data_IF_783907903786
#
_entry.id   IF_783907903786
#
_cell.length_a   1.000
_cell.length_b   1.000
_cell.length_c   1.000
_cell.angle_alpha   90.00
_cell.angle_beta   90.00
_cell.angle_gamma   90.00
#
_symmetry.space_group_name_H-M   'P 1'
#
loop_
_entity.id
_entity.type
_entity.pdbx_description
1 polymer ?
#
# COMPACT_ATOMS: atom_id res chain seq x y z
N UNK A 1 6.56 13.70 12.66
CA UNK A 1 4.63 12.13 12.69
C UNK A 1 3.76 13.71 13.19
N UNK A 2 2.67 13.36 12.23
CA UNK A 2 1.86 13.82 12.22
C UNK A 2 0.65 13.40 13.07
N UNK A 3 0.10 14.69 14.00
CA UNK A 3 -0.18 14.10 15.12
C UNK A 3 -1.91 14.09 14.65
N UNK A 4 -2.66 12.74 14.96
CA UNK A 4 -4.16 12.85 15.03
C UNK A 4 -4.39 13.55 15.83
N UNK A 5 -4.19 14.44 16.71
CA UNK A 5 -4.91 15.48 17.72
C UNK A 5 -4.97 16.72 17.41
N UNK A 6 -3.60 17.26 16.77
CA UNK A 6 -3.23 18.71 16.68
C UNK A 6 -3.75 19.14 15.18
N UNK A 7 -5.06 20.21 15.24
CA UNK A 7 -5.62 21.35 14.55
C UNK A 7 -4.38 21.78 13.97
N UNK A 8 -3.17 22.08 13.66
CA UNK A 8 -1.82 22.43 13.20
C UNK A 8 -1.63 21.85 12.07
N UNK A 9 -1.93 20.50 12.66
CA UNK A 9 -1.76 19.56 11.11
C UNK A 9 -3.17 18.79 10.62
N UNK A 10 -3.79 18.66 11.41
CA UNK A 10 -4.82 17.80 10.92
C UNK A 10 -6.12 19.28 9.74
N UNK A 11 -6.02 20.43 10.00
CA UNK A 11 -6.42 21.75 8.93
C UNK A 11 -6.02 21.75 7.68
N UNK A 12 -4.54 21.97 7.74
CA UNK A 12 -3.94 22.41 6.27
C UNK A 12 -3.58 20.94 5.65
N UNK A 13 -3.61 19.90 5.78
CA UNK A 13 -3.91 18.31 5.18
C UNK A 13 -5.11 18.28 5.27
N UNK A 14 -6.22 18.45 5.70
CA UNK A 14 -7.85 18.17 5.15
C UNK A 14 -7.81 19.66 3.61
N UNK A 15 -7.38 20.26 4.15
CA UNK A 15 -7.02 21.51 2.68
C UNK A 15 -6.40 20.95 1.44
N UNK A 16 -5.50 20.56 1.93
CA UNK A 16 -4.76 19.34 0.76
C UNK A 16 -5.61 18.36 0.20
N UNK A 17 -5.90 17.38 1.01
CA UNK A 17 -6.62 16.23 0.93
C UNK A 17 -8.12 16.79 -0.23
N UNK A 18 -9.23 17.58 0.11
CA UNK A 18 -10.15 18.09 -0.29
C UNK A 18 -9.45 18.62 -1.82
N UNK A 19 -8.70 19.71 -1.99
CA UNK A 19 -7.67 20.05 -3.40
C UNK A 19 -7.44 18.83 -4.18
N UNK A 20 -6.82 17.57 -3.64
CA UNK A 20 -6.51 16.56 -4.64
C UNK A 20 -7.99 15.89 -5.03
N UNK A 21 -9.52 16.11 -4.13
CA UNK A 21 -10.56 15.13 -4.19
C UNK A 21 -11.14 16.25 -5.18
N UNK A 22 -10.85 17.33 -5.56
CA UNK A 22 -11.58 18.15 -6.80
C UNK A 22 -12.38 19.21 -5.78
N UNK A 23 -11.75 19.43 -4.76
CA UNK A 23 -13.17 20.47 -3.74
C UNK A 23 -12.38 21.96 -4.23
N UNK A 24 -13.17 22.89 -3.81
CA UNK A 24 -12.22 24.13 -4.44
C UNK A 24 -12.54 24.86 -2.78
N UNK A 25 -10.95 24.63 -2.52
CA UNK A 25 -10.22 25.20 -1.38
C UNK A 25 -9.64 26.91 -1.31
N UNK A 26 -9.49 27.31 -2.62
CA UNK A 26 -9.58 28.23 -3.02
C UNK A 26 -8.17 28.92 -2.15
N UNK A 27 -8.38 30.34 -1.44
CA UNK A 27 -7.44 30.35 -0.73
C UNK A 27 -6.86 29.72 1.23
N UNK A 28 -8.14 28.77 0.98
CA UNK A 28 -8.21 27.92 2.57
C UNK A 28 -6.83 27.49 2.56
N UNK A 29 -6.19 26.78 1.96
CA UNK A 29 -5.06 25.81 1.87
C UNK A 29 -3.59 26.73 2.78
N UNK A 30 -3.63 28.28 1.69
CA UNK A 30 -2.81 29.02 2.70
C UNK A 30 -3.08 29.37 4.03
N UNK A 31 -4.17 29.67 4.26
CA UNK A 31 -4.45 29.80 5.69
C UNK A 31 -4.62 29.32 6.59
N UNK A 32 -4.50 28.08 6.35
CA UNK A 32 -4.68 26.72 7.12
C UNK A 32 -3.19 26.97 7.13
N UNK A 33 -2.06 26.71 6.50
CA UNK A 33 -0.76 26.67 6.59
C UNK A 33 0.25 28.24 7.50
N UNK A 34 -0.44 29.14 7.11
CA UNK A 34 -0.21 30.41 8.08
C UNK A 34 -0.92 30.44 9.67
N UNK A 35 -1.89 30.30 9.83
CA UNK A 35 -2.92 29.74 10.95
C UNK A 35 -2.39 28.57 11.94
N UNK A 36 -1.16 27.40 11.31
CA UNK A 36 -1.06 26.91 12.10
C UNK A 36 0.59 26.98 12.16
N UNK A 37 1.39 27.90 11.12
CA UNK A 37 2.63 28.59 11.75
C UNK A 37 2.67 29.32 12.75
N UNK A 38 1.36 30.10 12.96
CA UNK A 38 1.28 30.73 13.78
C UNK A 38 0.56 30.90 15.32
N UNK A 39 0.45 28.94 15.25
CA UNK A 39 -0.40 28.27 15.91
C UNK A 39 -1.72 29.11 16.88
N UNK A 40 -2.40 29.77 15.63
CA UNK A 40 -3.52 30.46 15.61
C UNK A 40 -4.67 29.51 15.57
N UNK A 41 -4.99 28.97 16.74
CA UNK A 41 -6.09 27.51 16.73
C UNK A 41 -7.52 27.86 16.56
N UNK A 42 -7.71 29.41 16.89
CA UNK A 42 -9.14 30.03 16.32
C UNK A 42 -9.41 29.91 14.74
N UNK A 43 -8.30 30.47 14.04
CA UNK A 43 -7.96 30.72 12.82
C UNK A 43 -8.40 29.61 11.81
N UNK A 44 -7.47 28.55 12.69
CA UNK A 44 -7.77 26.91 12.17
C UNK A 44 -9.38 26.49 12.39
N UNK A 45 -10.02 26.70 13.19
CA UNK A 45 -11.31 26.61 13.39
C UNK A 45 -12.30 26.98 12.79
N UNK A 46 -11.86 28.23 12.15
CA UNK A 46 -12.86 29.15 10.68
C UNK A 46 -12.33 28.61 9.44
N UNK A 47 -11.45 28.23 9.40
CA UNK A 47 -11.11 27.50 8.29
C UNK A 47 -11.59 25.93 8.39
N UNK A 48 -11.39 25.02 8.88
CA UNK A 48 -12.01 23.32 9.22
C UNK A 48 -13.72 23.69 8.71
N UNK A 49 -13.96 25.04 9.44
CA UNK A 49 -15.66 25.18 9.17
C UNK A 49 -15.82 25.31 7.76
N UNK A 50 -14.97 26.34 7.34
CA UNK A 50 -14.83 26.66 5.30
C UNK A 50 -14.56 25.61 4.59
N UNK A 51 -13.95 24.97 4.90
CA UNK A 51 -13.60 23.66 4.44
C UNK A 51 -14.59 22.59 4.14
N UNK A 52 -15.31 21.85 5.29
CA UNK A 52 -16.18 21.41 5.47
C UNK A 52 -17.57 21.78 4.77
N UNK A 53 -17.64 23.08 4.34
CA UNK A 53 -18.48 23.60 3.25
C UNK A 53 -17.96 24.13 1.78
N UNK A 54 -16.41 23.67 1.56
CA UNK A 54 -16.28 23.82 0.70
C UNK A 54 -16.88 22.45 -0.89
N UNK A 55 -17.26 23.00 -1.98
CA UNK A 55 -18.48 22.42 -2.98
C UNK A 55 -17.38 21.71 -4.01
N UNK A 56 -17.53 20.31 -4.47
CA UNK A 56 -16.99 19.67 -5.21
C UNK A 56 -16.96 20.81 -6.66
N UNK A 57 -15.96 20.96 -7.97
CA UNK A 57 -15.80 21.75 -8.51
C UNK A 57 -17.08 20.80 -9.57
N UNK A 58 -17.81 21.95 -10.42
CA UNK A 58 -19.02 21.56 -11.29
C UNK A 58 -18.20 20.89 -12.24
N UNK A 59 -16.95 20.89 -13.11
CA UNK A 59 -15.97 20.57 -13.96
C UNK A 59 -15.36 18.99 -13.54
N UNK A 60 -15.55 18.43 -12.07
CA UNK A 60 -15.13 17.52 -11.59
C UNK A 60 -15.02 16.23 -12.96
N UNK A 61 -13.65 15.64 -13.48
CA UNK A 61 -14.24 14.63 -14.66
C UNK A 61 -14.13 13.38 -14.03
N UNK A 62 -14.26 12.65 -12.72
CA UNK A 62 -14.24 11.68 -12.51
C UNK A 62 -15.57 11.76 -11.60
N UNK A 63 -15.96 10.29 -11.43
CA UNK A 63 -16.62 9.63 -10.72
C UNK A 63 -16.36 8.59 -9.81
N UNK A 64 -16.00 8.73 -8.80
CA UNK A 64 -15.60 7.98 -7.30
C UNK A 64 -16.56 7.72 -6.62
N UNK A 65 -16.78 6.29 -7.10
CA UNK A 65 -18.34 5.82 -5.80
C UNK A 65 -17.61 5.46 -4.68
N UNK A 66 -18.32 6.03 -3.01
CA UNK A 66 -17.89 5.27 -2.00
C UNK A 66 -18.84 4.29 -1.57
N UNK A 67 -20.06 3.99 -2.24
CA UNK A 67 -20.78 3.43 -1.93
C UNK A 67 -20.90 2.08 -2.10
N UNK A 68 -21.59 0.88 -0.85
CA UNK A 68 -20.36 -0.57 -0.85
C UNK A 68 -21.45 -1.20 -2.29
N UNK A 69 -22.49 -0.71 -2.18
CA UNK A 69 -22.93 -1.46 -3.10
C UNK A 69 -22.63 -1.44 -4.92
N UNK A 70 -22.15 -0.44 -5.18
CA UNK A 70 -21.40 -0.07 -6.31
C UNK A 70 -19.83 -0.96 -6.69
N UNK A 71 -18.96 -0.50 -4.86
CA UNK A 71 -17.88 -0.98 -4.91
C UNK A 71 -17.82 -3.03 -5.41
N UNK A 72 -18.61 -3.35 -4.68
CA UNK A 72 -19.06 -4.88 -4.83
C UNK A 72 -19.06 -5.31 -6.25
N UNK A 73 -19.64 -4.82 -6.77
CA UNK A 73 -20.51 -4.63 -8.38
C UNK A 73 -19.25 -4.67 -9.44
N UNK A 74 -17.67 -3.91 -9.03
CA UNK A 74 -16.54 -4.26 -9.47
C UNK A 74 -16.20 -5.63 -9.81
N UNK A 75 -15.13 -5.39 -10.60
CA UNK A 75 -14.59 -6.57 -11.43
C UNK A 75 -16.16 -7.84 -11.28
N UNK A 76 -17.46 -7.35 -11.58
CA UNK A 76 -18.08 -8.46 -11.65
C UNK A 76 -17.68 -8.83 -13.38
N UNK A 77 -18.16 -10.29 -13.44
CA UNK A 77 -17.88 -11.40 -14.25
C UNK A 77 -15.92 -11.65 -14.28
N UNK A 78 -15.20 -11.26 -13.41
CA UNK A 78 -14.03 -11.83 -13.45
C UNK A 78 -14.37 -13.13 -13.10
N UNK A 79 -14.00 -14.34 -13.06
CA UNK A 79 -13.92 -15.48 -12.98
C UNK A 79 -12.69 -15.92 -11.71
N UNK A 80 -12.92 -16.68 -11.11
CA UNK A 80 -11.26 -17.23 -10.33
C UNK A 80 -11.17 -18.45 -11.05
N UNK A 81 -9.70 -17.86 -11.00
CA UNK A 81 -8.78 -19.06 -11.98
C UNK A 81 -8.48 -19.90 -11.10
N UNK A 82 -7.60 -21.00 -11.95
CA UNK A 82 -6.86 -22.57 -10.43
C UNK A 82 -5.59 -22.09 -10.70
N UNK A 83 -5.29 -22.33 -9.06
CA UNK A 83 -4.14 -21.84 -8.57
C UNK A 83 -3.39 -23.59 -8.32
N UNK A 84 -1.78 -23.63 -8.82
CA UNK A 84 -1.80 -24.93 -8.49
C UNK A 84 -1.25 -25.16 -7.26
N UNK A 85 -1.81 -26.48 -6.46
CA UNK A 85 -1.76 -26.55 -4.90
C UNK A 85 -0.60 -26.81 -4.39
N UNK A 86 -0.17 -27.80 -5.41
CA UNK A 86 1.30 -28.54 -5.17
C UNK A 86 2.54 -27.25 -4.74
N UNK A 87 2.18 -26.34 -5.63
CA UNK A 87 3.28 -25.08 -5.78
C UNK A 87 2.43 -24.04 -5.29
N UNK A 88 1.38 -24.11 -4.90
CA UNK A 88 1.19 -22.98 -3.88
C UNK A 88 1.74 -22.61 -2.68
N UNK A 89 2.25 -23.45 -1.61
CA UNK A 89 2.76 -23.36 -0.35
C UNK A 89 3.96 -22.52 -0.75
N UNK A 90 4.67 -22.62 -1.99
CA UNK A 90 6.07 -21.99 -2.73
C UNK A 90 5.87 -20.72 -2.57
N UNK A 91 5.12 -20.72 -3.04
CA UNK A 91 4.05 -19.31 -3.74
C UNK A 91 3.87 -18.29 -2.78
N UNK A 92 3.50 -18.93 -1.75
CA UNK A 92 2.96 -17.89 -0.58
C UNK A 92 4.07 -17.57 0.27
N UNK A 93 4.98 -18.36 0.43
CA UNK A 93 6.03 -18.23 1.13
C UNK A 93 7.09 -17.24 0.02
N UNK A 94 7.22 -17.32 -0.99
CA UNK A 94 7.75 -16.61 -1.90
C UNK A 94 7.05 -14.74 -1.58
N UNK A 95 5.54 -14.75 -1.38
CA UNK A 95 4.93 -13.71 -1.59
C UNK A 95 5.26 -12.82 -0.33
N UNK A 96 5.38 -13.43 1.07
CA UNK A 96 5.66 -13.79 2.72
C UNK A 96 7.17 -12.81 2.08
N UNK A 97 8.23 -13.52 1.87
CA UNK A 97 9.83 -13.50 1.63
C UNK A 97 9.98 -11.93 0.88
N UNK A 98 9.07 -11.63 -0.43
CA UNK A 98 9.77 -10.77 -1.34
C UNK A 98 9.37 -9.35 -0.99
N UNK A 99 7.81 -9.46 0.22
CA UNK A 99 7.22 -8.30 0.40
C UNK A 99 7.93 -8.13 1.35
N UNK A 100 8.73 -9.24 3.10
CA UNK A 100 9.63 -8.69 3.68
C UNK A 100 11.15 -7.89 3.24
N UNK A 101 11.46 -8.61 2.24
CA UNK A 101 12.84 -8.19 1.16
C UNK A 101 12.50 -6.70 1.23
N UNK A 102 11.78 -6.73 0.11
CA UNK A 102 11.41 -5.25 -0.53
C UNK A 102 11.07 -4.57 0.62
N UNK A 103 10.40 -4.11 1.29
CA UNK A 103 10.16 -3.35 2.59
C UNK A 103 11.30 -3.15 3.17
N UNK A 104 12.60 -4.23 3.58
CA UNK A 104 13.41 -3.56 3.89
C UNK A 104 14.51 -3.15 3.02
N UNK A 105 14.47 -3.06 2.23
CA UNK A 105 15.06 -2.56 0.59
C UNK A 105 14.71 -1.08 1.10
N UNK A 106 13.51 -0.63 0.75
CA UNK A 106 12.75 0.51 0.90
C UNK A 106 12.93 1.25 1.79
N UNK A 107 13.24 0.81 3.08
CA UNK A 107 13.03 1.66 3.89
C UNK A 107 14.10 2.90 4.58
N UNK A 108 15.38 2.57 4.22
CA UNK A 108 15.98 3.46 4.63
C UNK A 108 16.08 5.43 4.06
N UNK A 109 15.29 5.11 2.93
CA UNK A 109 15.33 6.40 1.86
C UNK A 109 13.90 6.52 1.95
N UNK A 110 13.01 5.85 2.59
CA UNK A 110 11.36 6.56 2.70
C UNK A 110 11.50 7.77 3.01
N UNK A 111 10.45 8.70 2.33
CA UNK A 111 10.23 9.46 2.23
C UNK A 111 11.24 11.01 1.51
N UNK A 112 11.67 9.94 0.49
CA UNK A 112 12.80 10.93 -0.50
C UNK A 112 12.14 11.02 -1.66
N UNK A 113 12.09 12.27 -2.44
CA UNK A 113 12.06 12.50 -3.79
C UNK A 113 12.88 11.40 -4.73
N UNK A 114 12.28 11.74 -5.79
CA UNK A 114 13.24 10.55 -6.96
C UNK A 114 14.73 10.93 -7.15
N UNK A 115 14.54 12.14 -6.97
CA UNK A 115 15.90 12.66 -7.60
C UNK A 115 16.48 12.42 -5.56
N UNK A 116 16.61 12.39 -4.54
CA UNK A 116 16.78 11.88 -3.55
C UNK A 116 17.35 10.81 -3.71
N UNK A 117 16.56 10.05 -3.69
CA UNK A 117 16.92 8.45 -4.04
C UNK A 117 18.15 8.30 -5.34
N UNK A 118 18.12 8.90 -5.85
CA UNK A 118 19.22 8.63 -6.86
C UNK A 118 20.49 9.56 -6.69
N UNK A 119 19.92 10.42 -6.23
CA UNK A 119 21.38 11.12 -5.18
C UNK A 119 22.23 10.16 -4.32
N UNK A 120 21.23 10.13 -3.31
CA UNK A 120 21.74 9.01 -2.46
C UNK A 120 22.37 7.93 -2.83
N UNK A 121 21.66 6.93 -3.67
CA UNK A 121 22.31 5.64 -4.26
C UNK A 121 23.12 5.84 -4.96
N UNK A 122 23.48 6.56 -5.88
CA UNK A 122 24.50 6.71 -6.60
C UNK A 122 26.10 7.36 -5.66
N UNK A 123 25.64 8.14 -4.89
CA UNK A 123 26.98 8.40 -4.02
C UNK A 123 27.57 7.16 -2.88
N UNK A 124 26.43 5.76 -2.50
CA UNK A 124 27.00 4.88 -2.24
C UNK A 124 27.36 3.58 -2.95
N UNK A 125 27.32 4.14 -4.51
CA UNK A 125 27.52 3.50 -5.31
C UNK A 125 26.89 2.12 -5.83
N UNK A 126 25.60 2.53 -5.26
CA UNK A 126 23.84 1.11 -5.15
C UNK A 126 23.02 2.17 -5.82
N UNK A 127 23.06 2.49 -7.52
CA UNK A 127 22.43 2.94 -8.04
C UNK A 127 22.97 1.88 -9.83
N UNK A 128 21.59 1.18 -10.45
CA UNK A 128 20.29 0.64 -9.51
C UNK A 128 20.65 0.01 -8.05
N UNK A 129 19.46 0.35 -7.25
CA UNK A 129 19.93 -0.99 -5.72
C UNK A 129 19.89 -2.53 -6.09
N UNK A 130 21.16 -2.87 -6.12
CA UNK A 130 21.29 -4.18 -5.44
C UNK A 130 21.30 -4.93 -4.07
N UNK A 131 21.22 -4.23 -3.02
CA UNK A 131 21.07 -4.53 -1.86
C UNK A 131 20.65 -3.44 -0.80
N UNK A 132 20.93 -4.05 0.29
CA UNK A 132 20.31 -2.70 1.80
C UNK A 132 21.07 -1.60 1.55
N UNK A 133 20.54 -0.62 1.66
CA UNK A 133 20.84 0.44 1.84
C UNK A 133 22.06 0.98 2.77
N UNK A 134 23.50 1.02 2.49
CA UNK A 134 24.50 1.51 3.13
C UNK A 134 24.35 3.04 3.87
N UNK A 135 24.43 3.49 5.23
CA UNK A 135 24.55 4.64 5.72
C UNK A 135 25.86 5.47 5.78
N UNK A 136 25.48 6.22 4.49
CA UNK A 136 26.67 7.52 4.58
C UNK A 136 26.42 8.31 5.58
N UNK A 137 28.03 9.08 6.05
CA UNK A 137 28.13 10.15 6.62
C UNK A 137 29.58 10.61 6.07
N UNK A 138 29.67 11.94 5.75
CA UNK A 138 28.16 12.41 6.08
C UNK A 138 26.95 12.69 4.80
N UNK A 139 26.05 12.81 4.93
CA UNK A 139 24.93 13.04 3.90
C UNK A 139 24.94 13.37 2.68
N UNK A 140 24.79 12.97 1.68
CA UNK A 140 25.25 13.47 0.29
C UNK A 140 24.99 14.78 0.30
N UNK A 141 25.43 16.12 -0.62
CA UNK A 141 24.77 17.40 -0.85
C UNK A 141 23.44 17.03 -1.56
N UNK A 142 22.33 17.82 -1.58
CA UNK A 142 20.97 17.87 -2.10
C UNK A 142 19.70 16.72 -1.59
N UNK A 143 20.52 15.29 -0.61
CA UNK A 143 20.01 14.55 0.26
C UNK A 143 19.00 15.38 1.67
N UNK A 144 17.38 15.74 1.59
CA UNK A 144 17.46 16.62 3.22
C UNK A 144 16.81 15.81 4.27
N UNK A 145 17.44 14.00 4.20
CA UNK A 145 17.29 13.60 5.48
C UNK A 145 16.98 11.85 4.67
N UNK A 146 17.04 10.91 6.06
CA UNK A 146 16.87 9.55 5.88
C UNK A 146 15.51 9.02 6.82
N UNK A 147 15.08 7.91 6.70
CA UNK A 147 13.95 7.82 7.57
C UNK A 147 14.24 7.65 9.10
N UNK A 148 13.21 7.68 9.71
CA UNK A 148 14.12 7.62 11.12
C UNK A 148 14.29 5.62 11.43
N UNK A 149 14.11 5.41 10.66
CA UNK A 149 14.58 3.77 10.76
C UNK A 149 15.68 3.20 10.40
N UNK A 150 16.63 4.17 9.54
CA UNK A 150 17.65 4.16 8.74
C UNK A 150 18.95 3.54 9.58
N UNK A 151 18.99 3.88 11.26
CA UNK A 151 20.28 3.31 11.93
C UNK A 151 19.81 1.89 12.45
N UNK A 152 18.45 1.21 12.06
CA UNK A 152 17.96 -0.21 12.87
C UNK A 152 17.35 -0.97 11.47
N UNK A 153 17.77 -0.33 10.17
CA UNK A 153 16.80 -0.90 8.88
C UNK A 153 18.14 -0.92 7.46
N UNK A 154 19.30 -0.32 8.24
CA UNK A 154 19.99 0.00 6.84
C UNK A 154 20.74 -1.72 6.73
N UNK A 155 22.31 -1.44 5.92
CA UNK A 155 22.72 -2.83 5.59
C UNK A 155 23.26 -3.13 7.06
N UNK A 156 23.63 -4.19 7.58
CA UNK A 156 24.89 -4.42 8.75
C UNK A 156 23.93 -4.20 10.30
N UNK A 157 22.63 -3.39 9.74
CA UNK A 157 21.96 -2.66 11.20
C UNK A 157 20.95 -3.59 12.08
N UNK A 158 20.61 -4.36 11.31
CA UNK A 158 19.55 -5.52 11.81
C UNK A 158 19.65 -7.43 10.98
N UNK A 159 19.08 -7.80 12.67
CA UNK A 159 19.53 -9.41 12.42
C UNK A 159 17.94 -10.04 12.32
N UNK A 160 16.95 -9.45 12.71
CA UNK A 160 15.73 -10.28 12.03
C UNK A 160 15.19 -8.85 11.05
N UNK A 161 13.67 -9.33 9.80
CA UNK A 161 13.41 -8.50 9.25
C UNK A 161 12.74 -6.90 10.59
N UNK A 162 13.53 -5.60 10.24
CA UNK A 162 12.99 -4.39 11.27
C UNK A 162 11.66 -4.95 10.68
N UNK A 163 11.16 -4.37 12.42
CA UNK A 163 9.72 -3.86 12.16
C UNK A 163 9.17 -2.82 11.43
N UNK A 164 7.88 -2.83 10.64
CA UNK A 164 7.26 -1.86 9.83
C UNK A 164 6.04 -2.18 9.93
N UNK A 165 5.21 -1.19 10.24
CA UNK A 165 3.35 -1.54 10.15
C UNK A 165 3.08 -1.94 8.66
N UNK A 166 3.40 -2.18 7.39
CA UNK A 166 3.51 -2.93 6.68
C UNK A 166 3.17 -4.56 6.75
N UNK A 167 4.04 -4.74 7.70
CA UNK A 167 4.29 -6.14 7.75
C UNK A 167 3.65 -6.39 8.94
N UNK A 168 3.36 -5.70 10.35
CA UNK A 168 2.00 -5.29 10.98
C UNK A 168 1.00 -5.77 10.59
N UNK A 169 0.62 -4.98 9.86
CA UNK A 169 -0.84 -4.67 8.88
C UNK A 169 -1.59 -6.24 8.09
N UNK A 170 0.12 -6.73 7.40
CA UNK A 170 -0.31 -8.31 7.06
C UNK A 170 -0.33 -9.29 7.89
N UNK A 171 0.30 -9.30 8.93
CA UNK A 171 0.13 -10.37 10.35
C UNK A 171 -1.01 -10.13 11.04
N UNK A 172 -1.21 -8.67 11.08
CA UNK A 172 -3.06 -8.59 12.08
C UNK A 172 -4.21 -9.04 10.81
N UNK A 173 -4.25 -8.94 9.40
CA UNK A 173 -4.65 -9.24 8.36
C UNK A 173 -5.20 -10.54 8.83
N UNK A 174 -3.93 -11.77 8.52
CA UNK A 174 -3.48 -13.16 8.81
C UNK A 174 -4.52 -13.39 10.21
N UNK A 175 -4.70 -13.18 11.00
CA UNK A 175 -4.87 -13.59 12.31
C UNK A 175 -6.05 -13.15 12.29
N UNK A 176 -6.85 -11.89 11.77
CA UNK A 176 -8.04 -11.48 11.01
C UNK A 176 -9.12 -12.95 10.52
N UNK A 177 -8.09 -13.10 9.27
CA UNK A 177 -8.45 -14.43 8.23
C UNK A 177 -9.29 -15.45 9.76
N UNK A 178 -7.96 -15.85 9.82
CA UNK A 178 -7.96 -17.45 10.79
C UNK A 178 -8.88 -17.28 11.88
N UNK A 179 -9.28 -16.00 12.71
CA UNK A 179 -10.56 -16.19 13.35
C UNK A 179 -11.96 -16.02 12.92
N UNK A 180 -12.00 -14.88 11.89
CA UNK A 180 -13.58 -14.52 11.50
C UNK A 180 -13.35 -15.44 9.97
N UNK A 181 -12.53 -15.96 9.21
CA UNK A 181 -12.82 -16.42 7.56
C UNK A 181 -13.51 -15.48 7.36
N UNK A 182 -14.47 -15.79 6.26
CA UNK A 182 -15.22 -14.96 5.13
C UNK A 182 -16.47 -14.30 5.77
N UNK A 183 -16.45 -14.19 7.54
CA UNK A 183 -17.72 -13.48 8.17
C UNK A 183 -16.82 -12.43 8.32
N UNK A 184 -15.72 -11.91 8.25
CA UNK A 184 -15.07 -10.67 8.78
C UNK A 184 -16.22 -9.67 8.88
N UNK A 185 -16.25 -8.84 9.77
CA UNK A 185 -16.69 -7.69 9.38
C UNK A 185 -15.43 -6.44 9.68
N UNK A 186 -16.27 -4.92 9.42
CA UNK A 186 -15.52 -4.11 9.92
C UNK A 186 -15.26 -3.64 11.17
N UNK A 187 -16.43 -4.37 11.95
CA UNK A 187 -16.90 -4.30 13.63
C UNK A 187 -15.24 -5.14 13.93
N UNK A 188 -15.24 -6.34 13.30
CA UNK A 188 -14.41 -7.16 14.02
C UNK A 188 -13.06 -6.30 13.90
N UNK A 189 -12.77 -5.97 12.90
CA UNK A 189 -11.31 -4.84 12.17
C UNK A 189 -11.10 -4.20 13.64
N UNK A 190 -12.04 -3.64 13.68
CA UNK A 190 -12.46 -2.62 14.71
C UNK A 190 -12.04 -2.88 16.36
N UNK A 191 -12.58 -3.93 16.91
CA UNK A 191 -12.59 -4.57 18.02
C UNK A 191 -10.95 -5.25 17.73
N UNK A 192 -10.42 -5.56 17.07
CA UNK A 192 -8.88 -6.36 17.27
C UNK A 192 -7.66 -4.82 17.21
N UNK A 193 -8.24 -4.37 16.20
CA UNK A 193 -7.14 -3.20 16.32
C UNK A 193 -7.10 -2.34 17.61
N UNK A 194 -8.14 -2.47 18.44
CA UNK A 194 -7.94 -1.90 19.82
C UNK A 194 -7.06 -2.86 20.89
N UNK A 195 -7.59 -4.23 20.59
CA UNK A 195 -6.96 -5.17 21.43
C UNK A 195 -5.41 -5.85 20.86
N UNK A 196 -5.20 -5.41 19.62
CA UNK A 196 -4.12 -5.94 19.13
C UNK A 196 -2.79 -4.92 18.97
N UNK A 197 -2.90 -3.90 18.47
CA UNK A 197 -2.00 -3.58 17.95
C UNK A 197 -1.83 -1.72 18.61
N UNK A 198 -0.55 -1.06 19.55
CA UNK A 198 -0.74 -0.27 20.29
C UNK A 198 -0.74 1.09 19.12
N UNK A 199 -1.06 2.35 19.35
CA UNK A 199 -2.21 3.27 18.74
C UNK A 199 -0.70 4.01 18.40
N UNK A 200 0.10 4.09 19.14
CA UNK A 200 1.76 4.70 18.55
C UNK A 200 2.50 4.17 16.97
N UNK A 201 1.63 2.93 17.35
CA UNK A 201 2.42 2.03 16.12
C UNK A 201 1.54 1.74 14.64
N UNK A 202 0.54 2.65 14.86
CA UNK A 202 -0.55 3.07 13.44
C UNK A 202 -0.57 4.57 12.71
N UNK A 203 -0.32 4.90 11.58
CA UNK A 203 0.15 5.80 11.10
C UNK A 203 -0.94 6.58 10.79
N UNK A 204 -0.74 8.21 10.77
CA UNK A 204 -1.84 8.95 9.41
C UNK A 204 -3.33 8.63 9.88
N UNK A 205 -3.54 7.98 8.32
CA UNK A 205 -5.22 7.36 8.71
C UNK A 205 -5.79 6.50 9.35
N UNK A 206 -4.73 5.69 9.45
CA UNK A 206 -5.20 4.51 10.68
C UNK A 206 -4.68 4.59 12.12
N UNK A 207 -4.12 5.82 12.40
CA UNK A 207 -3.90 6.71 13.36
C UNK A 207 -5.30 7.19 13.37
N UNK A 208 -5.76 8.46 12.69
CA UNK A 208 -6.68 9.15 12.82
C UNK A 208 -7.95 8.18 13.36
N UNK A 209 -8.19 7.08 12.53
CA UNK A 209 -9.64 6.11 12.65
C UNK A 209 -9.37 5.43 13.95
N UNK A 210 -8.20 5.02 14.40
CA UNK A 210 -8.06 4.44 16.09
C UNK A 210 -8.22 4.96 16.65
N UNK A 211 -8.36 6.97 16.69
CA UNK A 211 -8.02 7.67 17.71
C UNK A 211 -9.89 8.14 17.81
N UNK A 212 -10.72 8.00 16.72
CA UNK A 212 -12.24 7.78 16.48
C UNK A 212 -12.54 6.67 17.50
N UNK A 213 -12.25 5.86 17.07
CA UNK A 213 -12.91 4.71 17.44
C UNK A 213 -12.61 4.43 19.36
N UNK A 214 -11.35 5.35 19.85
CA UNK A 214 -11.54 5.26 21.31
C UNK A 214 -12.74 6.22 21.94
N UNK A 215 -13.54 7.60 21.07
CA UNK A 215 -13.82 8.19 20.73
C UNK A 215 -15.20 7.67 20.96
N UNK A 216 -15.35 6.11 20.56
CA UNK A 216 -16.65 5.65 20.11
C UNK A 216 -17.52 6.10 19.53
N UNK A 217 -16.61 6.83 17.86
CA UNK A 217 -16.81 6.50 16.63
C UNK A 217 -16.67 5.74 15.85
N UNK A 218 -17.71 4.74 14.98
CA UNK A 218 -18.12 3.81 14.68
C UNK A 218 -17.76 3.66 12.76
N UNK A 219 -17.54 2.70 12.18
CA UNK A 219 -17.06 2.79 10.58
C UNK A 219 -18.97 2.98 10.22
N UNK A 220 -19.09 3.78 9.16
CA UNK A 220 -18.15 4.53 8.40
C UNK A 220 -17.29 5.59 8.36
N UNK A 221 -17.94 6.27 9.97
CA UNK A 221 -17.31 7.67 10.02
C UNK A 221 -16.40 7.73 11.05
N UNK A 222 -15.46 6.75 10.82
CA UNK A 222 -14.27 6.99 11.65
C UNK A 222 -12.93 7.06 10.45
N UNK A 223 -13.55 6.60 9.02
CA UNK A 223 -12.54 7.15 8.10
C UNK A 223 -12.79 8.64 7.64
N UNK A 224 -14.08 9.92 7.92
CA UNK A 224 -13.79 10.77 7.53
C UNK A 224 -13.87 11.86 8.58
N UNK A 225 -14.08 11.12 10.10
CA UNK A 225 -14.00 12.40 11.22
C UNK A 225 -12.74 12.81 11.15
N UNK A 226 -12.12 14.26 10.92
CA UNK A 226 -11.06 14.24 11.06
C UNK A 226 -10.01 13.45 10.98
N UNK A 227 -10.33 12.96 9.69
CA UNK A 227 -9.42 12.32 9.29
C UNK A 227 -9.10 12.39 7.66
N UNK A 228 -7.77 13.81 7.28
CA UNK A 228 -7.37 13.87 6.04
C UNK A 228 -6.53 13.21 5.48
N UNK A 229 -6.11 12.36 5.74
CA UNK A 229 -5.84 10.69 5.25
C UNK A 229 -5.82 9.95 4.42
N UNK A 230 -7.30 9.75 4.28
CA UNK A 230 -8.54 8.92 3.73
C UNK A 230 -8.19 8.62 2.67
N UNK A 231 -7.38 9.15 1.47
CA UNK A 231 -6.77 8.69 0.42
C UNK A 231 -5.07 8.42 -0.02
N UNK A 232 -4.71 8.26 1.47
CA UNK A 232 -3.17 7.64 1.32
C UNK A 232 -3.11 6.70 1.47
N UNK A 233 -1.77 5.51 1.10
CA UNK A 233 -1.40 4.59 0.89
C UNK A 233 -1.37 3.37 1.97
N UNK A 234 -2.09 3.74 3.40
CA UNK A 234 -1.92 3.16 4.35
C UNK A 234 -2.79 1.67 4.50
N UNK A 235 -4.42 1.85 3.73
CA UNK A 235 -5.20 0.82 3.02
C UNK A 235 -4.59 0.02 2.46
N UNK A 236 -3.57 0.14 0.97
CA UNK A 236 -3.41 -0.37 -0.03
C UNK A 236 -2.13 -1.36 0.76
N UNK A 237 -1.22 -0.85 1.63
CA UNK A 237 0.14 -1.92 2.57
C UNK A 237 -0.88 -2.79 3.30
N UNK A 238 -2.31 -2.95 3.80
CA UNK A 238 -2.66 -3.94 4.47
C UNK A 238 -3.57 -5.39 3.20
N UNK A 239 -3.17 -4.87 2.00
CA UNK A 239 -4.05 -5.49 1.35
C UNK A 239 -3.72 -7.05 0.75
N UNK A 240 -2.24 -6.86 0.66
CA UNK A 240 -1.79 -8.54 0.21
C UNK A 240 -2.27 -9.82 0.80
N UNK A 241 -2.46 -9.70 1.93
CA UNK A 241 -3.09 -10.65 2.70
C UNK A 241 -3.88 -11.09 2.07
N UNK A 242 -4.89 -10.02 2.02
CA UNK A 242 -6.07 -10.69 1.42
C UNK A 242 -6.48 -11.83 -0.51
N UNK A 243 -5.09 -11.18 -0.73
CA UNK A 243 -4.81 -11.54 -1.93
C UNK A 243 -4.09 -13.00 -2.08
N UNK A 244 -3.18 -13.67 -0.86
CA UNK A 244 -2.59 -14.29 -0.30
C UNK A 244 -3.38 -15.92 -0.14
N UNK A 245 -4.26 -15.22 0.97
CA UNK A 245 -5.43 -16.71 1.38
C UNK A 245 -6.77 -16.51 0.22
N UNK A 246 -6.77 -15.61 -1.11
CA UNK A 246 -8.04 -15.75 -1.90
C UNK A 246 -6.92 -15.84 -3.13
N UNK A 247 -6.16 -17.52 -3.16
CA UNK A 247 -5.00 -17.36 -4.70
C UNK A 247 -6.09 -17.31 -5.93
N UNK A 248 -5.57 -16.69 -7.09
CA UNK A 248 -7.06 -16.93 -8.33
C UNK A 248 -8.21 -15.91 -7.99
N UNK A 249 -8.30 -15.91 -6.95
CA UNK A 249 -9.74 -15.00 -6.87
C UNK A 249 -9.73 -13.70 -6.30
N UNK A 250 -9.52 -12.74 -7.53
CA UNK A 250 -9.42 -11.69 -7.17
C UNK A 250 -10.37 -10.60 -6.73
N UNK A 251 -11.68 -11.47 -6.75
CA UNK A 251 -13.55 -10.81 -6.84
C UNK A 251 -13.33 -11.13 -5.14
N UNK A 252 -12.93 -12.24 -4.68
CA UNK A 252 -13.24 -12.81 -2.90
C UNK A 252 -11.83 -11.47 -2.40
N UNK A 253 -10.85 -11.53 -2.93
CA UNK A 253 -9.67 -10.84 -2.20
C UNK A 253 -10.38 -8.99 -2.25
N UNK A 254 -10.72 -8.78 -3.17
CA UNK A 254 -11.11 -7.34 -3.14
C UNK A 254 -12.36 -6.87 -2.60
N UNK A 255 -13.14 -8.44 -2.08
CA UNK A 255 -14.50 -7.76 -1.21
C UNK A 255 -13.99 -7.81 0.14
N UNK A 256 -13.10 -8.70 0.52
CA UNK A 256 -12.16 -8.78 1.73
C UNK A 256 -11.99 -7.66 2.05
N UNK A 257 -10.69 -6.90 1.53
CA UNK A 257 -10.11 -5.67 1.35
C UNK A 257 -10.97 -4.47 1.84
N UNK A 258 -12.06 -4.67 0.67
CA UNK A 258 -13.54 -3.22 1.07
C UNK A 258 -14.14 -3.81 2.45
N UNK A 259 -14.25 -4.50 2.94
CA UNK A 259 -14.77 -4.84 4.73
C UNK A 259 -13.68 -4.22 5.02
N UNK A 260 -12.25 -4.27 4.98
CA UNK A 260 -10.96 -3.34 6.01
C UNK A 260 -10.92 -2.47 5.80
N UNK A 261 -10.21 -2.01 4.41
CA UNK A 261 -10.41 -0.05 3.83
C UNK A 261 -11.68 0.54 4.76
N UNK A 262 -12.93 0.47 4.43
CA UNK A 262 -13.79 1.03 5.13
C UNK A 262 -13.94 1.75 6.74
N UNK A 263 -12.56 0.40 7.48
CA UNK A 263 -12.78 1.51 8.63
C UNK A 263 -11.85 2.50 8.64
N UNK A 264 -11.14 3.32 7.62
CA UNK A 264 -9.89 4.22 7.88
C UNK A 264 -9.88 5.19 6.87
N UNK A 265 -10.54 4.64 5.30
CA UNK A 265 -10.03 4.92 4.06
C UNK A 265 -11.48 4.98 3.26
N UNK A 266 -11.49 5.83 2.50
CA UNK A 266 -12.74 6.59 1.33
C UNK A 266 -11.75 6.34 0.05
N UNK A 267 -12.75 6.43 -0.90
CA UNK A 267 -12.00 6.27 -2.19
C UNK A 267 -11.31 5.94 -2.98
N UNK A 268 -10.74 6.28 -3.24
CA UNK A 268 -9.00 6.13 -3.86
C UNK A 268 -8.32 5.13 -2.74
N UNK A 269 -8.49 5.89 -1.32
CA UNK A 269 -7.83 4.40 -0.03
C UNK A 269 -8.32 3.27 -0.20
N UNK A 270 -9.60 3.43 -0.11
CA UNK A 270 -10.38 2.09 -0.81
C UNK A 270 -10.33 1.35 -1.74
N UNK A 271 -9.77 1.97 -3.16
CA UNK A 271 -9.60 1.81 -4.60
C UNK A 271 -8.32 0.56 -4.47
N UNK A 272 -7.19 1.75 -3.72
CA UNK A 272 -6.07 1.17 -3.40
C UNK A 272 -6.02 -0.25 -2.57
N UNK A 273 -6.59 -0.27 -1.75
CA UNK A 273 -6.33 -1.42 -0.83
C UNK A 273 -7.36 -2.66 -1.96
N UNK A 274 -8.33 -2.45 -2.38
CA UNK A 274 -9.11 -3.68 -3.58
C UNK A 274 -8.29 -4.29 -4.78
N UNK A 275 -7.65 -3.10 -5.41
CA UNK A 275 -6.68 -3.03 -6.30
C UNK A 275 -5.68 -3.90 -5.76
N UNK A 276 -4.19 -3.68 -4.76
CA UNK A 276 -3.64 -4.37 -4.34
C UNK A 276 -3.92 -5.77 -4.17
N UNK A 277 -4.87 -6.25 -3.19
CA UNK A 277 -5.55 -7.76 -2.97
C UNK A 277 -6.07 -7.89 -4.70
N UNK A 278 -6.63 -7.70 -5.23
CA UNK A 278 -6.85 -8.20 -6.27
C UNK A 278 -5.68 -8.53 -7.22
N UNK A 279 -4.76 -7.69 -7.47
CA UNK A 279 -3.31 -7.64 -8.12
C UNK A 279 -2.70 -9.15 -7.26
N UNK A 280 -2.66 -9.18 -6.28
CA UNK A 280 -2.19 -10.12 -5.44
C UNK A 280 -2.45 -11.55 -5.79
N UNK A 281 -4.02 -11.12 -5.54
CA UNK A 281 -4.61 -12.78 -5.98
C UNK A 281 -4.36 -13.38 -7.34
N UNK A 282 -4.24 -12.49 -8.04
CA UNK A 282 -4.31 -12.46 -9.49
C UNK A 282 -3.23 -12.97 -9.99
N UNK A 283 -1.81 -12.38 -9.17
CA UNK A 283 -0.83 -12.89 -9.51
C UNK A 283 -0.35 -14.69 -9.14
N UNK A 284 -1.18 -15.03 -8.17
CA UNK A 284 -1.57 -16.65 -8.08
C UNK A 284 -1.83 -17.54 -9.61
N UNK A 285 -2.68 -17.08 -10.63
CA UNK A 285 -3.03 -17.43 -11.52
C UNK A 285 -2.30 -16.92 -12.72
N UNK A 286 -2.22 -15.97 -12.80
CA UNK A 286 -1.76 -15.45 -14.24
C UNK A 286 -0.11 -15.68 -14.66
N UNK A 287 0.24 -15.58 -16.02
CA UNK A 287 1.59 -16.18 -16.32
C UNK A 287 2.50 -14.84 -15.99
N UNK A 288 1.65 -13.57 -16.13
CA UNK A 288 2.68 -12.62 -15.78
C UNK A 288 2.20 -11.45 -14.98
N UNK A 289 2.97 -10.66 -14.51
CA UNK A 289 2.77 -9.52 -14.25
C UNK A 289 1.45 -8.14 -14.70
N UNK A 290 1.78 -8.21 -16.20
CA UNK A 290 1.10 -7.26 -16.77
C UNK A 290 -0.55 -7.75 -16.54
N UNK A 291 -0.35 -9.39 -16.72
CA UNK A 291 -1.67 -10.10 -16.76
C UNK A 291 -2.25 -9.45 -15.55
N UNK A 292 -1.81 -9.63 -14.61
CA UNK A 292 -2.08 -9.55 -13.21
C UNK A 292 -2.31 -7.95 -12.73
N UNK A 293 -2.40 -7.40 -12.98
CA UNK A 293 -2.11 -5.56 -13.39
C UNK A 293 -3.49 -5.18 -14.11
N UNK A 294 -3.61 -5.99 -15.16
CA UNK A 294 -4.84 -5.88 -15.92
C UNK A 294 -5.95 -6.72 -15.50
N UNK A 295 -6.13 -7.58 -14.66
CA UNK A 295 -7.06 -8.63 -13.89
C UNK A 295 -7.61 -7.20 -12.52
N UNK A 296 -6.32 -7.00 -11.79
CA UNK A 296 -6.88 -6.04 -10.68
C UNK A 296 -7.36 -4.52 -11.21
N UNK A 297 -7.08 -4.41 -12.28
CA UNK A 297 -7.73 -2.39 -12.65
C UNK A 297 -9.51 -2.75 -12.84
N UNK A 298 -9.91 -4.08 -13.06
CA UNK A 298 -11.23 -4.40 -12.97
C UNK A 298 -12.03 -3.74 -11.43
N UNK A 299 -11.10 -3.87 -10.64
CA UNK A 299 -11.62 -4.08 -9.38
C UNK A 299 -11.76 -2.28 -8.74
N UNK A 300 -11.36 -1.52 -9.85
CA UNK A 300 -11.20 -0.02 -9.68
C UNK A 300 -12.40 0.86 -10.65
N UNK A 301 -12.97 1.59 -10.10
CA UNK A 301 -13.67 2.67 -10.84
C UNK A 301 -13.31 3.37 -12.09
N UNK A 302 -13.56 2.96 -13.27
CA UNK A 302 -13.73 3.45 -14.60
C UNK A 302 -12.99 4.98 -14.50
N UNK A 303 -14.37 5.46 -14.01
CA UNK A 303 -13.53 6.90 -13.62
C UNK A 303 -13.05 7.26 -12.83
N UNK A 304 -12.44 6.83 -12.17
CA UNK A 304 -11.65 7.29 -11.15
C UNK A 304 -10.17 7.94 -10.98
N UNK A 305 -9.70 8.28 -9.82
CA UNK A 305 -8.16 9.28 -10.56
C UNK A 305 -7.22 8.07 -10.62
N UNK A 306 -7.06 6.88 -9.70
CA UNK A 306 -6.50 6.05 -9.48
C UNK A 306 -6.48 5.16 -11.11
N UNK A 307 -7.91 4.55 -11.67
CA UNK A 307 -7.85 3.75 -12.74
C UNK A 307 -6.99 5.05 -13.85
N UNK A 308 -6.92 6.17 -13.90
CA UNK A 308 -6.23 7.58 -15.22
C UNK A 308 -4.97 7.07 -14.58
N UNK A 309 -4.03 6.79 -13.11
CA UNK A 309 -2.99 6.73 -13.14
C UNK A 309 -2.27 4.95 -13.57
N UNK A 310 -3.19 4.39 -13.43
CA UNK A 310 -2.98 2.55 -13.40
C UNK A 310 -3.31 2.82 -15.19
N UNK A 311 -3.91 3.62 -15.91
CA UNK A 311 -4.37 2.69 -17.30
C UNK A 311 -2.98 3.64 -18.13
N UNK A 312 -2.77 4.99 -17.53
CA UNK A 312 -1.59 5.77 -17.54
C UNK A 312 -0.26 5.07 -18.05
N UNK A 313 0.08 4.27 -16.44
CA UNK A 313 1.47 4.08 -16.54
C UNK A 313 1.73 2.50 -17.64
N UNK A 314 0.44 2.04 -17.97
CA UNK A 314 0.20 0.42 -18.76
C UNK A 314 0.09 0.94 -20.39
N UNK A 315 -0.38 2.24 -20.64
CA UNK A 315 -0.23 2.65 -21.61
C UNK A 315 0.93 3.28 -21.84
N UNK A 316 1.94 3.78 -21.28
CA UNK A 316 3.58 4.05 -21.09
C UNK A 316 4.47 2.95 -22.15
N UNK A 317 3.93 1.98 -20.72
CA UNK A 317 4.72 0.55 -21.07
C UNK A 317 4.41 0.18 -22.37
N UNK A 318 3.39 -0.22 -22.34
CA UNK A 318 2.89 -0.51 -24.25
C UNK A 318 3.19 0.08 -25.29
N UNK A 319 3.57 1.50 -25.09
CA UNK A 319 4.08 2.16 -26.43
C UNK A 319 5.58 2.05 -26.57
N UNK A 320 6.02 0.89 -26.17
CA UNK A 320 7.38 0.94 -25.73
C UNK A 320 8.51 1.45 -25.17
N UNK A 321 7.91 2.60 -24.25
CA UNK A 321 9.27 3.33 -23.52
C UNK A 321 9.89 2.70 -22.60
N UNK A 322 10.93 3.31 -22.28
CA UNK A 322 11.49 2.72 -21.36
C UNK A 322 11.67 3.12 -19.89
N UNK A 323 11.86 2.03 -19.10
CA UNK A 323 11.65 2.85 -17.43
C UNK A 323 11.55 3.77 -17.17
N UNK A 324 12.86 4.83 -17.48
CA UNK A 324 13.16 5.80 -17.35
C UNK A 324 11.70 7.02 -18.01
N UNK A 325 11.14 6.69 -18.88
CA UNK A 325 10.53 7.38 -19.24
C UNK A 325 8.67 7.28 -18.60
N UNK A 326 8.73 6.16 -17.99
CA UNK A 326 7.61 5.15 -16.98
C UNK A 326 7.97 6.10 -15.97
N UNK A 327 8.77 6.52 -15.04
CA UNK A 327 8.93 7.12 -14.12
C UNK A 327 9.13 8.43 -14.05
N UNK A 328 9.70 9.09 -15.64
CA UNK A 328 9.07 10.67 -15.80
C UNK A 328 7.85 11.47 -15.90
N UNK A 329 7.35 10.18 -16.72
CA UNK A 329 5.65 10.09 -16.69
C UNK A 329 4.86 9.98 -15.09
N UNK A 330 5.62 9.23 -14.29
CA UNK A 330 4.66 8.80 -12.95
C UNK A 330 5.11 10.74 -12.37
N UNK A 331 6.37 11.27 -12.03
CA UNK A 331 6.87 12.46 -11.69
C UNK A 331 5.64 13.52 -11.84
N UNK A 332 5.58 13.57 -13.76
CA UNK A 332 4.99 14.60 -14.39
C UNK A 332 3.69 14.86 -14.06
N UNK A 333 2.54 13.34 -14.00
CA UNK A 333 1.51 13.28 -14.07
C UNK A 333 0.78 13.30 -12.51
N UNK A 334 1.77 12.44 -11.69
CA UNK A 334 1.21 12.31 -9.88
C UNK A 334 2.01 12.43 -9.20
N UNK A 335 3.27 13.57 -9.56
CA UNK A 335 4.10 13.92 -8.59
C UNK A 335 3.71 15.34 -7.77
N UNK A 336 2.54 15.62 -8.37
CA UNK A 336 1.57 16.88 -7.45
C UNK A 336 1.02 16.47 -6.39
N UNK A 337 0.76 14.85 -6.17
CA UNK A 337 0.11 14.08 -4.56
C UNK A 337 1.17 14.30 -4.07
N UNK A 338 0.53 13.93 -2.67
CA UNK A 338 1.32 13.51 -1.42
C UNK A 338 2.47 12.75 -1.48
N UNK A 339 3.04 12.76 -0.79
CA UNK A 339 4.57 11.42 -1.11
C UNK A 339 3.62 9.64 -0.33
N UNK A 340 2.86 9.98 0.44
CA UNK A 340 2.01 8.44 0.84
C UNK A 340 1.08 8.41 -0.17
N UNK A 341 0.47 9.17 -1.06
CA UNK A 341 -0.71 9.24 -1.91
C UNK A 341 -0.94 7.75 -2.21
N UNK A 342 -2.16 6.93 -2.16
CA UNK A 342 -2.28 5.96 -2.78
C UNK A 342 -1.85 6.20 -3.87
N UNK A 343 -2.34 6.93 -5.47
CA UNK A 343 -2.52 6.68 -6.37
C UNK A 343 -1.46 6.94 -7.05
N UNK A 344 -0.15 7.78 -6.58
CA UNK A 344 1.52 7.73 -6.86
C UNK A 344 1.93 6.43 -6.66
N UNK A 345 2.03 5.82 -5.68
CA UNK A 345 2.56 4.62 -5.02
C UNK A 345 2.06 3.35 -5.59
N UNK A 346 0.79 3.54 -6.15
CA UNK A 346 0.18 2.26 -6.96
C UNK A 346 0.63 2.53 -8.37
N UNK A 347 0.82 3.49 -9.33
CA UNK A 347 1.59 3.71 -10.34
C UNK A 347 3.32 3.60 -10.67
N UNK A 348 4.13 3.64 -8.88
CA UNK A 348 5.43 2.82 -8.92
C UNK A 348 5.56 1.29 -8.87
N UNK A 349 4.37 0.49 -7.99
CA UNK A 349 4.57 -0.37 -8.49
C UNK A 349 4.29 -1.11 -9.40
N UNK A 350 2.93 -0.76 -10.28
CA UNK A 350 3.15 -1.17 -11.46
C UNK A 350 3.65 -0.93 -12.43
N UNK A 351 4.86 0.57 -12.41
CA UNK A 351 6.25 0.31 -13.09
C UNK A 351 7.20 -0.94 -12.61
N UNK A 352 7.66 -1.32 -11.58
CA UNK A 352 8.64 -2.17 -10.99
C UNK A 352 8.44 -3.24 -11.41
N UNK A 353 7.01 -3.43 -11.40
CA UNK A 353 6.20 -5.04 -12.08
C UNK A 353 6.54 -5.28 -13.51
N UNK A 354 6.19 -3.91 -14.16
CA UNK A 354 5.95 -3.57 -15.95
C UNK A 354 7.80 -4.06 -16.35
N UNK A 355 8.72 -3.10 -16.18
CA UNK A 355 9.57 -3.35 -16.29
C UNK A 355 11.11 -3.81 -15.75
N UNK A 356 10.81 -4.30 -14.77
CA UNK A 356 11.60 -5.34 -13.89
C UNK A 356 11.97 -7.00 -14.48
N UNK A 357 12.63 -7.10 -14.72
CA UNK A 357 12.48 -8.33 -15.90
C UNK A 357 13.21 -9.85 -13.98
N UNK A 358 13.51 -9.31 -13.14
CA UNK A 358 13.74 -10.35 -12.11
C UNK A 358 13.07 -9.26 -10.81
N UNK A 359 13.31 -9.90 -9.38
CA UNK A 359 13.12 -9.61 -8.40
C UNK A 359 13.55 -8.50 -7.76
N UNK A 360 14.88 -8.54 -7.96
CA UNK A 360 16.33 -7.04 -7.58
C UNK A 360 15.96 -6.19 -8.58
N UNK A 361 15.54 -6.51 -9.54
CA UNK A 361 15.26 -5.03 -10.67
C UNK A 361 14.28 -4.34 -10.68
N UNK A 362 12.78 -5.72 -10.53
CA UNK A 362 11.39 -4.99 -10.16
C UNK A 362 11.51 -3.92 -8.62
N UNK A 363 11.86 -4.68 -7.70
CA UNK A 363 12.08 -3.92 -6.33
C UNK A 363 12.83 -2.48 -6.58
N UNK A 364 13.60 -2.48 -7.03
CA UNK A 364 14.88 -1.56 -7.33
C UNK A 364 14.47 -0.24 -7.95
N UNK A 365 13.37 -0.48 -9.34
CA UNK A 365 12.48 0.40 -9.99
C UNK A 365 11.68 0.51 -9.34
N UNK A 366 10.75 -0.07 -8.53
CA UNK A 366 9.85 1.05 -7.45
C UNK A 366 10.31 1.86 -6.59
N UNK A 367 11.39 1.63 -6.00
CA UNK A 367 12.47 2.31 -5.15
C UNK A 367 12.80 3.40 -5.52
N UNK A 368 13.27 3.79 -7.24
CA UNK A 368 13.72 4.45 -7.85
C UNK A 368 12.57 5.15 -7.99
N UNK A 369 11.30 5.02 -7.99
CA UNK A 369 10.27 6.34 -7.88
C UNK A 369 10.10 7.16 -6.39
N UNK A 370 11.02 6.76 -5.91
CA UNK A 370 10.83 7.90 -4.79
C UNK A 370 9.48 7.45 -3.63
N UNK A 371 9.56 8.53 -2.92
CA UNK A 371 7.91 9.00 -1.74
C UNK A 371 7.96 7.66 -1.13
N UNK A 372 7.38 6.96 -1.08
CA UNK A 372 6.98 5.76 -0.30
C UNK A 372 7.38 4.30 -0.43
N UNK A 373 9.03 4.36 -0.69
CA UNK A 373 9.64 3.49 -0.80
C UNK A 373 9.42 2.08 -0.29
N UNK A 374 9.58 1.87 0.77
CA UNK A 374 9.25 0.40 2.01
C UNK A 374 7.91 0.24 1.17
N UNK A 375 6.33 1.07 1.22
CA UNK A 375 4.98 0.40 0.97
C UNK A 375 5.18 -0.38 -0.50
N UNK A 376 5.85 0.64 -1.25
CA UNK A 376 5.71 0.24 -2.78
C UNK A 376 6.53 -0.87 -3.06
N UNK A 377 7.53 -1.03 -2.52
CA UNK A 377 8.58 -2.09 -2.68
C UNK A 377 7.76 -3.70 -1.95
N UNK A 378 8.00 -3.46 -0.91
CA UNK A 378 6.81 -4.17 -0.18
C UNK A 378 6.10 -5.02 -0.88
N UNK A 379 4.80 -4.09 -1.71
CA UNK A 379 3.69 -4.79 -2.40
C UNK A 379 4.44 -5.35 -3.84
N UNK A 380 5.73 -4.83 -4.14
CA UNK A 380 5.76 -5.41 -5.66
C UNK A 380 6.66 -6.53 -5.39
N UNK A 381 7.34 -6.52 -4.39
CA UNK A 381 8.35 -7.91 -3.75
C UNK A 381 6.71 -8.96 -3.37
N UNK A 382 5.95 -9.16 -2.72
CA UNK A 382 5.44 -9.58 -2.88
C UNK A 382 4.08 -10.19 -3.89
N UNK A 383 3.98 -9.75 -4.93
CA UNK A 383 3.67 -9.65 -6.18
C UNK A 383 4.78 -11.21 -7.15
N UNK A 384 5.63 -10.04 -7.10
CA UNK A 384 6.95 -11.20 -7.56
C UNK A 384 6.95 -12.67 -6.69
N UNK A 385 6.86 -12.65 -5.65
CA UNK A 385 6.78 -13.61 -4.66
C UNK A 385 5.47 -14.82 -5.10
N UNK A 386 4.65 -13.70 -5.29
CA UNK A 386 3.46 -14.50 -5.59
C UNK A 386 3.53 -15.33 -7.18
N UNK A 387 4.34 -14.59 -7.87
CA UNK A 387 4.19 -14.71 -9.59
C UNK A 387 5.51 -16.54 -9.67
N UNK A 388 6.35 -16.40 -9.16
CA UNK A 388 7.86 -16.34 -9.10
C UNK A 388 7.74 -17.98 -8.17
N UNK A 389 7.48 -17.65 -7.14
CA UNK A 389 8.23 -18.26 -5.57
C UNK A 389 9.22 -17.85 -5.14
N UNK A 390 9.80 -18.75 -3.72
CA UNK A 390 10.63 -18.14 -3.05
C UNK A 390 12.28 -18.18 -3.48
N UNK A 391 12.10 -19.52 -4.37
CA UNK A 391 13.58 -19.87 -4.83
C UNK A 391 13.88 -18.50 -5.98
N UNK A 392 13.33 -17.79 -6.19
CA UNK A 392 12.94 -16.83 -6.98
C UNK A 392 13.33 -15.44 -6.24
N UNK A 393 13.57 -15.40 -5.71
CA UNK A 393 14.26 -14.23 -3.65
C UNK A 393 15.61 -14.40 -4.51
N UNK A 394 16.75 -13.85 -4.50
CA UNK A 394 17.78 -13.79 -4.18
C UNK A 394 18.50 -14.39 -2.58
N UNK A 395 19.09 -15.13 -2.41
CA UNK A 395 19.52 -15.94 -1.46
C UNK A 395 20.60 -15.04 -0.42
N UNK A 396 21.16 -14.43 -1.39
CA UNK A 396 21.97 -13.05 -0.68
C UNK A 396 21.41 -11.90 0.08
N UNK A 397 19.67 -11.57 -0.18
CA UNK A 397 19.08 -10.80 0.56
C UNK A 397 18.42 -11.27 1.67
N UNK A 398 18.08 -13.01 1.00
CA UNK A 398 17.35 -13.25 2.27
C UNK A 398 18.14 -13.33 3.55
N UNK A 399 19.59 -13.81 3.24
CA UNK A 399 20.46 -14.08 4.50
C UNK A 399 20.53 -15.08 5.31
N UNK A 400 21.00 -14.35 6.43
CA UNK A 400 20.35 -15.13 8.22
C UNK A 400 19.49 -13.72 8.58
N UNK A 401 19.15 -12.96 8.21
CA UNK A 401 18.20 -11.65 8.47
C UNK A 401 16.42 -11.74 8.02
N UNK A 402 16.11 -12.67 7.33
CA UNK A 402 14.67 -12.66 6.51
C UNK A 402 13.94 -14.01 7.09
N UNK A 403 14.64 -14.62 8.81
CA UNK A 403 13.98 -15.88 8.86
C UNK A 403 12.54 -15.06 9.64
N UNK A 404 12.78 -14.10 10.28
CA UNK A 404 11.58 -13.62 11.58
C UNK A 404 11.99 -12.22 11.13
N UNK A 405 10.39 -11.71 11.53
CA UNK A 405 9.49 -10.55 11.32
C UNK A 405 9.36 -9.74 12.77
N UNK A 406 9.91 -8.85 12.74
CA UNK A 406 9.89 -7.94 14.36
C UNK A 406 9.20 -7.21 14.05
N UNK A 407 7.79 -7.17 14.97
CA UNK A 407 6.42 -6.85 15.09
C UNK A 407 6.17 -5.96 15.93
N UNK A 408 4.97 -5.17 15.77
CA UNK A 408 4.19 -4.61 17.50
C UNK A 408 2.78 -5.17 17.19
N UNK A 409 2.26 -6.27 16.47
CA UNK A 409 1.02 -6.80 16.82
C UNK A 409 1.35 -7.47 18.22
N UNK A 410 0.60 -7.15 19.08
CA UNK A 410 0.24 -8.59 19.95
C UNK A 410 0.63 -10.09 19.97
N UNK A 411 1.26 -10.26 20.54
CA UNK A 411 1.45 -11.96 20.42
C UNK A 411 2.67 -12.55 18.83
N UNK A 412 2.79 -11.75 18.60
CA UNK A 412 3.37 -11.93 16.79
C UNK A 412 5.02 -11.34 16.49
N UNK A 413 5.46 -10.86 17.37
CA UNK A 413 6.92 -10.55 17.34
C UNK A 413 7.88 -11.34 17.29
N UNK A 414 8.50 -11.73 16.41
CA UNK A 414 9.85 -12.54 15.73
C UNK A 414 8.61 -13.80 15.50
N UNK A 415 7.88 -13.70 14.86
CA UNK A 415 7.14 -14.58 13.90
C UNK A 415 7.93 -14.73 12.68
N UNK A 416 7.98 -16.57 12.46
CA UNK A 416 9.16 -16.93 11.44
C UNK A 416 8.27 -16.67 9.89
N UNK A 417 8.99 -16.38 8.56
CA UNK A 417 8.24 -15.99 7.50
C UNK A 417 7.47 -17.68 7.02
N UNK A 418 8.58 -18.70 7.33
CA UNK A 418 7.80 -20.07 7.25
C UNK A 418 6.37 -20.09 8.05
N UNK A 419 6.16 -19.91 9.03
CA UNK A 419 4.97 -20.10 10.14
C UNK A 419 3.92 -19.20 9.73
N UNK A 420 4.21 -18.01 8.80
CA UNK A 420 3.55 -16.99 8.32
C UNK A 420 2.75 -17.53 7.31
N UNK A 421 3.50 -18.08 6.00
CA UNK A 421 3.09 -18.84 5.07
C UNK A 421 2.09 -19.75 5.58
N UNK A 422 3.15 -20.83 6.47
CA UNK A 422 1.75 -22.24 6.69
C UNK A 422 0.67 -22.06 7.07
N UNK A 423 0.64 -20.82 7.99
CA UNK A 423 -0.58 -20.53 8.23
C UNK A 423 -1.85 -19.57 7.45
N UNK A 424 -1.20 -19.16 6.53
CA UNK A 424 -1.75 -18.67 5.48
C UNK A 424 -2.08 -19.90 4.42
N UNK A 425 -0.99 -20.60 3.98
CA UNK A 425 -1.31 -21.77 3.40
C UNK A 425 -2.48 -23.30 3.75
N UNK A 426 -3.11 -22.50 5.55
CA UNK A 426 -4.23 -23.54 6.08
C UNK A 426 -5.18 -22.43 6.19
N UNK A 427 -5.39 -21.26 5.87
CA UNK A 427 -6.90 -20.56 5.70
C UNK A 427 -6.78 -20.06 4.05
N UNK A 428 -6.28 -20.38 3.30
CA UNK A 428 -6.36 -19.87 1.69
C UNK A 428 -7.84 -20.54 1.00
N UNK A 429 -8.18 -19.91 0.51
CA UNK A 429 -9.26 -20.51 -0.47
C UNK A 429 -9.00 -20.66 -1.51
N UNK A 430 -8.93 -22.00 -1.87
CA UNK A 430 -8.11 -22.03 -3.62
C UNK A 430 -9.52 -22.46 -4.19
N UNK A 431 -9.44 -21.84 -5.29
CA UNK A 431 -10.66 -22.64 -6.18
C UNK A 431 -10.20 -23.22 -6.67
N UNK A 432 -10.80 -24.12 -6.80
CA UNK A 432 -11.17 -25.76 -7.70
C UNK A 432 -11.58 -25.23 -9.15
N UNK A 433 -10.51 -26.26 -10.13
CA UNK A 433 -11.50 -25.99 -11.45
C UNK A 433 -12.60 -26.94 -11.90
N UNK A 434 -13.32 -26.53 -11.69
CA UNK A 434 -14.62 -26.98 -12.30
C UNK A 434 -14.44 -28.11 -12.93
N UNK A 435 -14.93 -29.24 -12.45
CA UNK A 435 -14.58 -30.86 -13.59
C UNK A 435 -15.42 -30.51 -14.68
N UNK A 436 -14.67 -29.76 -16.35
CA UNK A 436 -15.67 -30.30 -17.27
C UNK A 436 -16.13 -31.56 -17.14
N UNK A 437 -17.70 -31.31 -17.08
CA UNK A 437 -18.13 -32.00 -17.31
C UNK A 437 -18.38 -33.06 -18.67
N UNK A 438 -17.13 -33.87 -19.00
CA UNK A 438 -17.22 -34.48 -20.07
C UNK A 438 -19.01 -35.52 -20.37
N UNK A 439 -19.11 -34.47 -21.80
CA UNK A 439 -20.61 -34.85 -22.00
C UNK A 439 -20.22 -36.47 -22.35
N UNK A 440 -20.86 -36.90 -22.16
CA UNK A 440 -21.17 -38.42 -22.68
C UNK A 440 -22.17 -39.14 -23.67
#
# INVERSE_FOLDING_TARGET
>A
MHSALDPRDLVPDEAEQLAHSGYLVGDLQTRARLAAAASDLHALARVREQLAAAPLRPDWPYDEPSDPTTLQLLGAGVEPRPVDRDDFPRRVRGAWLGRAVGNTLGKPIEGLSRTEVETYLRAAGQWPQIGYVELLEPLPEGVSHLHESAPYSAAGRFTDVPRDDDLDWTILGLHLVERYGGRLTTEDIANEWLDRIPFTQTFTAERAAYRNLVHGVHAPDTATRDNPYREWIGALIRADIFGYVHPGDPAAAAAMALVDARLTHVQNGIYGETWAAALVAGAFSTESAEEALVVARRFVPDRSRLAAALDGILDVHRSGASAVDGLDWIDRELGHYNWVHTIHNAAAIAAGLLWGSGFTESVALTIAAGRDTDSSAATTGSVFGALHGDDAIPAELVGSTHHRVRSSIRDFDRVTIDELAARTVAVARIAVAAESEAVL
#
